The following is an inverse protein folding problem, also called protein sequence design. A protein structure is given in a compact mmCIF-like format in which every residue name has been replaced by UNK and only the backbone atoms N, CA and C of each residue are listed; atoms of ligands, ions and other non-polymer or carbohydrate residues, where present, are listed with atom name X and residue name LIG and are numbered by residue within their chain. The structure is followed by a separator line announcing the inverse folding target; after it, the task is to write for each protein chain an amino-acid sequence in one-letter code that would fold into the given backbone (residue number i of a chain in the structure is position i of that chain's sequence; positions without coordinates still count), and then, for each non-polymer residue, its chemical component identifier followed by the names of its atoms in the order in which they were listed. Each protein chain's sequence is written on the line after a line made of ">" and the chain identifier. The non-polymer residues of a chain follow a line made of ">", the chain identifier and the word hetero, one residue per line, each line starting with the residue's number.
data_IF_191712208330
#
_entry.id   IF_191712208330
#
_cell.length_a   1.000
_cell.length_b   1.000
_cell.length_c   1.000
_cell.angle_alpha   90.00
_cell.angle_beta   90.00
_cell.angle_gamma   90.00
#
_symmetry.space_group_name_H-M   'P 1'
#
loop_
_entity.id
_entity.type
_entity.pdbx_description
1 polymer ?
#
# COMPACT_ATOMS: atom_id res chain seq x y z
N UNK A 1 -6.45 -32.38 4.52
CA UNK A 1 -5.98 -30.79 4.12
C UNK A 1 -5.51 -30.11 5.34
N UNK A 2 -4.57 -29.33 5.08
CA UNK A 2 -4.15 -28.43 6.23
C UNK A 2 -4.59 -27.54 6.13
N UNK A 3 -6.13 -27.34 6.27
CA UNK A 3 -7.31 -26.06 6.46
C UNK A 3 -8.70 -26.63 6.69
N UNK A 4 -9.52 -26.04 7.51
CA UNK A 4 -10.68 -25.93 7.53
C UNK A 4 -11.56 -24.73 6.82
N UNK A 5 -12.79 -24.86 6.94
CA UNK A 5 -13.69 -24.02 7.21
C UNK A 5 -14.67 -23.85 8.44
N UNK A 6 -14.39 -22.49 8.75
CA UNK A 6 -15.43 -21.92 10.28
C UNK A 6 -16.77 -22.01 9.97
N UNK A 7 -17.22 -22.44 11.08
CA UNK A 7 -18.94 -22.67 11.10
C UNK A 7 -19.44 -21.51 11.08
N UNK A 8 -20.73 -21.56 10.23
CA UNK A 8 -21.36 -20.19 9.71
C UNK A 8 -21.31 -18.96 11.10
N UNK A 9 -21.41 -19.75 12.47
CA UNK A 9 -22.49 -18.52 13.13
C UNK A 9 -20.73 -17.89 13.88
N UNK A 10 -19.77 -17.66 13.44
CA UNK A 10 -18.68 -16.48 13.19
C UNK A 10 -19.16 -15.51 12.98
N UNK A 11 -18.95 -14.21 13.51
CA UNK A 11 -19.24 -12.87 12.71
C UNK A 11 -18.34 -12.80 11.42
N UNK A 12 -17.17 -13.01 11.08
CA UNK A 12 -16.29 -13.14 9.44
C UNK A 12 -17.33 -13.47 8.49
N UNK A 13 -18.05 -14.66 8.59
CA UNK A 13 -19.19 -15.59 7.82
C UNK A 13 -18.36 -16.81 7.54
N UNK A 14 -18.16 -17.98 6.40
CA UNK A 14 -17.23 -18.98 6.10
C UNK A 14 -15.95 -18.35 5.66
N UNK A 15 -15.11 -18.24 7.06
CA UNK A 15 -13.59 -17.74 6.92
C UNK A 15 -13.17 -19.32 6.96
N UNK A 16 -11.94 -19.59 6.24
CA UNK A 16 -11.43 -20.55 5.73
C UNK A 16 -10.17 -20.46 6.64
N UNK A 17 -9.22 -21.29 7.25
CA UNK A 17 -8.13 -20.82 8.29
C UNK A 17 -7.12 -22.52 7.92
N UNK A 18 -5.97 -22.16 8.38
CA UNK A 18 -5.07 -23.49 8.50
C UNK A 18 -5.58 -24.25 9.89
N UNK A 19 -5.07 -25.46 9.45
CA UNK A 19 -5.03 -26.61 11.00
C UNK A 19 -3.55 -26.39 11.68
N UNK A 20 -2.55 -25.67 10.76
CA UNK A 20 -1.70 -25.84 11.67
C UNK A 20 -1.50 -23.98 11.89
N UNK A 21 -0.68 -23.50 12.74
CA UNK A 21 -0.76 -21.99 12.55
C UNK A 21 0.47 -21.80 11.41
N UNK A 22 -0.40 -20.61 10.85
CA UNK A 22 0.02 -19.94 9.67
C UNK A 22 1.58 -19.68 8.75
N UNK A 23 2.32 -19.43 10.49
CA UNK A 23 3.67 -19.49 10.09
C UNK A 23 4.16 -20.41 9.80
N UNK A 24 4.20 -21.45 10.87
CA UNK A 24 4.88 -22.40 10.42
C UNK A 24 4.35 -23.51 9.52
N UNK A 25 2.63 -23.33 8.51
CA UNK A 25 2.89 -24.01 7.32
C UNK A 25 3.26 -23.04 6.12
N UNK A 26 3.49 -22.24 6.48
CA UNK A 26 4.37 -21.23 5.85
C UNK A 26 6.28 -21.62 5.68
N UNK A 27 6.63 -21.86 7.14
CA UNK A 27 7.94 -21.97 6.93
C UNK A 27 8.18 -23.50 6.15
N UNK A 28 7.26 -24.17 6.33
CA UNK A 28 7.08 -25.73 5.44
C UNK A 28 7.08 -25.49 4.24
N UNK A 29 5.89 -25.18 3.96
CA UNK A 29 5.60 -24.58 2.33
C UNK A 29 7.40 -24.07 1.57
N UNK A 30 7.72 -22.77 2.23
CA UNK A 30 8.70 -22.25 1.45
C UNK A 30 9.74 -23.12 1.37
N UNK A 31 10.20 -23.91 2.40
CA UNK A 31 11.63 -24.71 2.47
C UNK A 31 11.87 -25.82 2.05
N UNK A 32 10.49 -26.82 1.56
CA UNK A 32 10.53 -28.18 1.07
C UNK A 32 8.97 -28.01 -0.35
N UNK A 33 8.25 -27.53 -0.96
CA UNK A 33 7.53 -27.13 -1.69
C UNK A 33 8.07 -27.69 -2.70
N UNK A 34 9.32 -27.18 -2.95
CA UNK A 34 9.83 -27.10 -4.44
C UNK A 34 10.73 -28.64 -4.66
N UNK A 35 11.00 -29.16 -3.38
CA UNK A 35 11.65 -30.29 -3.17
C UNK A 35 10.82 -31.44 -2.84
N UNK A 36 9.73 -31.32 -2.67
CA UNK A 36 8.56 -32.29 -2.77
C UNK A 36 8.08 -32.15 -4.69
N UNK A 37 8.45 -31.21 -5.08
CA UNK A 37 8.06 -31.30 -6.22
C UNK A 37 9.13 -31.78 -7.77
N UNK A 38 10.30 -31.51 -6.91
CA UNK A 38 11.60 -32.40 -7.56
C UNK A 38 11.32 -34.37 -7.30
N UNK A 39 10.87 -34.45 -6.05
CA UNK A 39 11.26 -36.22 -5.45
C UNK A 39 10.05 -36.66 -5.91
N UNK A 40 9.12 -36.41 -5.71
CA UNK A 40 7.19 -36.62 -6.21
C UNK A 40 6.19 -36.11 -7.74
N UNK A 41 7.27 -35.16 -8.30
CA UNK A 41 6.85 -35.24 -9.72
C UNK A 41 5.18 -34.49 -9.72
N UNK A 42 4.18 -34.87 -10.28
CA UNK A 42 2.68 -34.90 -10.37
C UNK A 42 2.17 -34.78 -9.17
N UNK A 43 2.49 -35.55 -8.19
CA UNK A 43 1.89 -36.30 -6.58
C UNK A 43 2.04 -35.18 -5.80
N UNK A 44 2.75 -34.90 -6.03
CA UNK A 44 3.26 -33.20 -5.21
C UNK A 44 2.57 -32.37 -5.32
N UNK A 45 2.40 -31.65 -6.62
CA UNK A 45 1.38 -31.06 -7.57
C UNK A 45 0.43 -31.33 -7.04
N UNK A 46 -0.34 -31.93 -7.24
CA UNK A 46 -1.57 -32.68 -6.85
C UNK A 46 -2.25 -32.54 -5.29
N UNK A 47 -1.08 -32.78 -4.41
CA UNK A 47 -1.72 -32.07 -3.03
C UNK A 47 -2.42 -30.56 -2.80
N UNK A 48 -1.44 -29.80 -4.07
CA UNK A 48 -1.88 -28.73 -3.83
C UNK A 48 -3.06 -28.20 -4.40
N UNK A 49 -2.44 -28.73 -5.57
CA UNK A 49 -3.97 -28.62 -6.95
C UNK A 49 -5.00 -28.74 -6.37
N UNK A 50 -5.18 -29.84 -5.89
CA UNK A 50 -6.38 -30.91 -4.87
C UNK A 50 -6.86 -29.63 -3.39
N UNK A 51 -5.97 -28.93 -3.06
CA UNK A 51 -6.49 -27.97 -1.74
C UNK A 51 -6.85 -26.79 -2.95
N UNK A 52 -6.48 -26.18 -3.40
CA UNK A 52 -6.64 -25.10 -4.71
C UNK A 52 -7.93 -24.93 -5.11
N UNK A 53 -8.46 -26.77 -5.56
CA UNK A 53 -9.65 -27.11 -6.23
C UNK A 53 -11.23 -27.17 -5.37
N UNK A 54 -10.40 -27.44 -3.88
CA UNK A 54 -11.77 -27.49 -2.88
C UNK A 54 -11.77 -25.87 -2.35
N UNK A 55 -10.48 -25.00 -1.78
CA UNK A 55 -10.98 -23.65 -2.13
C UNK A 55 -11.34 -22.70 -2.56
N UNK A 56 -11.63 -22.87 -3.93
CA UNK A 56 -11.73 -22.05 -4.59
C UNK A 56 -13.20 -22.93 -5.28
N UNK A 57 -13.83 -23.94 -4.57
CA UNK A 57 -14.80 -24.29 -5.28
C UNK A 57 -15.71 -23.57 -4.38
N UNK A 58 -15.78 -23.13 -3.71
CA UNK A 58 -16.69 -21.80 -3.21
C UNK A 58 -16.91 -20.90 -4.17
N UNK A 59 -18.32 -20.22 -4.48
CA UNK A 59 -18.63 -19.60 -5.86
C UNK A 59 -17.99 -17.91 -5.22
N UNK A 60 -17.79 -17.62 -4.19
CA UNK A 60 -17.44 -16.41 -3.98
C UNK A 60 -15.92 -16.48 -3.46
N UNK A 61 -15.31 -17.11 -3.85
CA UNK A 61 -14.01 -17.53 -4.52
C UNK A 61 -13.25 -17.80 -5.76
N UNK A 62 -13.87 -18.58 -6.09
CA UNK A 62 -14.15 -18.54 -7.64
C UNK A 62 -14.48 -17.77 -8.33
N UNK A 63 -15.22 -16.61 -8.22
CA UNK A 63 -15.45 -15.71 -8.98
C UNK A 63 -14.42 -14.36 -8.44
N UNK A 64 -13.24 -14.24 -9.15
CA UNK A 64 -12.17 -13.52 -9.28
C UNK A 64 -11.00 -13.78 -8.10
N UNK A 65 -10.82 -14.91 -8.49
CA UNK A 65 -9.36 -15.55 -7.88
C UNK A 65 -7.95 -14.82 -7.38
N UNK A 66 -7.97 -13.58 -8.21
CA UNK A 66 -7.25 -12.39 -8.02
C UNK A 66 -8.02 -11.37 -7.10
N UNK A 67 -8.46 -11.23 -6.56
CA UNK A 67 -9.08 -10.65 -5.70
C UNK A 67 -8.86 -10.99 -4.07
N UNK A 68 -8.92 -12.66 -3.97
CA UNK A 68 -8.04 -13.46 -3.04
C UNK A 68 -6.49 -13.56 -3.04
N UNK A 69 -6.10 -13.66 -4.23
CA UNK A 69 -4.98 -13.96 -4.28
C UNK A 69 -4.88 -12.81 -5.65
N UNK A 70 -4.00 -12.02 -5.48
CA UNK A 70 -4.00 -10.88 -6.44
C UNK A 70 -2.57 -11.54 -7.05
N UNK A 71 -1.67 -11.87 -7.05
CA UNK A 71 -0.53 -12.35 -7.30
C UNK A 71 0.22 -13.97 -7.54
N UNK A 72 0.64 -14.57 -8.31
CA UNK A 72 0.88 -15.97 -8.47
C UNK A 72 2.34 -16.17 -7.53
N UNK A 73 3.00 -15.03 -7.72
CA UNK A 73 4.51 -14.60 -7.47
C UNK A 73 4.30 -14.01 -5.78
N UNK A 74 5.95 -13.58 -4.96
CA UNK A 74 5.79 -12.88 -3.87
C UNK A 74 5.23 -11.32 -4.55
N UNK A 75 4.42 -10.59 -4.06
CA UNK A 75 3.94 -9.71 -4.15
C UNK A 75 3.29 -9.19 -3.34
N UNK A 76 3.80 -7.68 -3.08
CA UNK A 76 3.12 -6.55 -1.89
C UNK A 76 1.41 -6.25 -1.95
N UNK A 77 0.61 -6.70 -2.97
CA UNK A 77 -0.33 -6.96 -3.42
C UNK A 77 -1.56 -8.26 -2.65
N UNK A 78 -0.35 -9.16 -2.09
CA UNK A 78 -0.84 -10.66 -1.62
C UNK A 78 -1.23 -10.74 -0.58
N UNK A 79 -2.52 -10.10 -0.09
CA UNK A 79 -2.90 -10.35 1.58
C UNK A 79 -2.68 -11.39 2.62
N UNK A 80 -1.26 -10.63 3.61
CA UNK A 80 -0.86 -11.92 4.33
C UNK A 80 -1.90 -12.80 5.12
N UNK A 81 -3.25 -12.39 5.92
CA UNK A 81 -4.01 -12.74 6.31
C UNK A 81 -4.90 -13.95 5.75
N UNK A 82 -4.35 -14.08 4.77
CA UNK A 82 -5.09 -14.99 3.83
C UNK A 82 -4.30 -16.58 3.54
N UNK A 83 -4.17 -17.15 4.50
CA UNK A 83 -2.88 -18.30 4.94
C UNK A 83 -3.59 -19.45 3.76
N UNK A 84 -4.93 -19.86 4.10
CA UNK A 84 -4.61 -21.13 3.10
C UNK A 84 -4.84 -21.00 1.87
N UNK A 85 -5.34 -19.75 1.22
CA UNK A 85 -5.45 -19.82 -0.20
C UNK A 85 -3.68 -19.23 -0.35
N UNK A 86 -2.96 -18.58 -0.09
CA UNK A 86 -1.29 -18.38 0.44
C UNK A 86 -0.79 -19.62 0.13
N UNK A 87 -0.50 -20.74 0.70
CA UNK A 87 0.09 -21.37 1.45
C UNK A 87 -0.19 -22.36 0.18
N UNK A 88 -1.38 -22.96 -0.39
CA UNK A 88 -1.55 -23.83 -1.07
C UNK A 88 -1.24 -23.47 -2.77
N UNK A 89 -1.09 -21.95 -3.00
CA UNK A 89 -0.66 -21.47 -4.45
C UNK A 89 0.79 -21.44 -4.50
N UNK A 90 1.82 -20.63 -3.49
CA UNK A 90 2.64 -21.06 -3.16
C UNK A 90 3.43 -22.27 -2.99
N UNK A 91 2.78 -23.60 -2.53
CA UNK A 91 2.96 -24.89 -2.79
C UNK A 91 2.95 -25.45 -3.59
N UNK A 92 1.77 -24.89 -4.87
CA UNK A 92 1.59 -25.43 -6.00
C UNK A 92 2.90 -25.03 -7.07
N UNK A 93 3.14 -23.57 -6.87
CA UNK A 93 3.98 -22.96 -7.55
C UNK A 93 5.19 -23.57 -7.53
N UNK A 94 5.47 -23.74 -5.85
CA UNK A 94 7.32 -24.26 -5.78
C UNK A 94 7.04 -25.58 -6.21
N UNK A 95 6.39 -26.93 -5.84
CA UNK A 95 6.04 -28.15 -6.43
C UNK A 95 6.06 -27.98 -7.76
N UNK A 96 5.39 -27.19 -8.92
CA UNK A 96 5.55 -27.24 -10.34
C UNK A 96 6.74 -27.00 -10.86
N UNK A 97 6.97 -25.97 -10.03
CA UNK A 97 9.05 -25.37 -10.90
C UNK A 97 9.77 -26.40 -10.11
N UNK A 98 10.00 -26.91 -8.92
CA UNK A 98 10.75 -28.05 -8.70
C UNK A 98 10.70 -29.41 -10.39
N UNK A 99 9.43 -30.02 -10.27
CA UNK A 99 8.90 -31.03 -10.74
C UNK A 99 9.59 -30.40 -12.91
N UNK A 100 9.22 -29.53 -13.36
CA UNK A 100 9.76 -28.93 -13.98
C UNK A 100 11.04 -28.96 -14.64
N UNK A 101 12.02 -28.34 -13.51
CA UNK A 101 13.63 -28.77 -13.19
C UNK A 101 14.28 -30.70 -13.54
N UNK A 102 13.02 -31.20 -12.76
CA UNK A 102 13.99 -32.59 -12.64
C UNK A 102 12.91 -33.61 -13.58
N UNK A 103 12.38 -32.92 -14.23
CA UNK A 103 11.34 -33.96 -14.80
C UNK A 103 10.70 -33.03 -16.30
N UNK A 104 11.24 -32.59 -17.45
CA UNK A 104 10.42 -31.42 -17.84
C UNK A 104 9.79 -32.57 -19.23
N UNK A 105 9.93 -33.39 -19.83
CA UNK A 105 8.96 -34.35 -20.78
C UNK A 105 7.10 -34.25 -20.07
N UNK A 106 7.54 -34.84 -18.54
CA UNK A 106 6.49 -35.42 -17.92
C UNK A 106 5.43 -33.52 -17.73
N UNK A 107 6.45 -33.02 -17.05
CA UNK A 107 5.28 -31.57 -16.56
C UNK A 107 5.43 -30.53 -17.70
N UNK A 108 5.88 -31.01 -18.86
CA UNK A 108 5.44 -29.76 -19.80
C UNK A 108 3.86 -30.21 -20.47
N UNK A 109 3.78 -31.36 -20.52
CA UNK A 109 2.08 -32.09 -20.98
C UNK A 109 0.73 -31.78 -19.60
N UNK A 110 1.48 -31.55 -18.73
CA UNK A 110 0.90 -31.83 -17.77
C UNK A 110 0.27 -29.77 -17.37
N UNK A 111 1.60 -28.69 -17.79
CA UNK A 111 1.51 -26.94 -17.79
C UNK A 111 0.47 -27.46 -18.98
N UNK A 112 0.63 -28.02 -20.09
CA UNK A 112 -0.11 -27.74 -21.73
C UNK A 112 -1.98 -28.02 -21.10
N UNK A 113 -2.13 -28.97 -20.50
CA UNK A 113 -3.49 -29.43 -19.88
C UNK A 113 -3.98 -28.48 -19.06
N UNK A 114 -3.29 -27.85 -18.18
CA UNK A 114 -3.31 -26.58 -17.25
C UNK A 114 -3.79 -25.37 -17.61
N UNK A 115 -3.53 -24.79 -18.90
CA UNK A 115 -3.65 -23.73 -19.52
C UNK A 115 -4.96 -23.61 -19.89
N UNK A 116 -5.71 -24.77 -19.93
CA UNK A 116 -6.59 -24.70 -20.53
C UNK A 116 -7.90 -24.97 -19.11
N UNK A 117 -7.38 -25.19 -17.84
CA UNK A 117 -8.33 -25.20 -16.85
C UNK A 117 -9.60 -24.48 -16.69
N UNK A 118 -10.39 -24.83 -16.19
CA UNK A 118 -11.77 -23.72 -15.76
C UNK A 118 -11.30 -22.91 -14.93
N UNK A 119 -10.69 -23.88 -13.54
CA UNK A 119 -10.13 -23.11 -12.44
C UNK A 119 -9.00 -22.12 -12.80
N UNK A 120 -9.57 -20.84 -12.62
CA UNK A 120 -8.67 -19.52 -12.56
C UNK A 120 -7.39 -19.53 -12.48
N UNK A 121 -7.54 -19.85 -10.46
CA UNK A 121 -5.98 -20.13 -10.17
C UNK A 121 -5.31 -21.13 -10.38
N UNK A 122 -5.35 -22.15 -10.80
CA UNK A 122 -4.77 -23.36 -11.17
C UNK A 122 -4.43 -22.46 -12.94
N UNK A 123 -4.79 -22.34 -13.72
CA UNK A 123 -4.66 -21.61 -14.96
C UNK A 123 -3.62 -20.64 -14.60
N UNK A 124 -3.89 -20.02 -13.67
CA UNK A 124 -2.63 -18.79 -12.93
C UNK A 124 -1.30 -19.37 -13.30
N UNK A 125 -1.44 -19.98 -12.17
CA UNK A 125 -0.36 -20.96 -12.06
C UNK A 125 0.64 -21.68 -13.22
N UNK A 126 -0.43 -22.25 -13.89
CA UNK A 126 0.23 -22.87 -15.39
C UNK A 126 0.80 -21.42 -15.58
N UNK A 127 0.31 -20.28 -16.56
CA UNK A 127 1.20 -19.11 -17.04
C UNK A 127 1.99 -18.17 -16.09
N UNK A 128 2.01 -18.63 -15.06
CA UNK A 128 3.27 -18.05 -13.95
C UNK A 128 4.05 -19.09 -14.93
N UNK A 129 3.93 -20.27 -14.38
CA UNK A 129 5.17 -21.63 -14.76
C UNK A 129 5.35 -20.95 -16.41
N UNK A 130 5.12 -20.87 -17.11
CA UNK A 130 5.90 -20.41 -18.42
C UNK A 130 6.47 -19.40 -18.63
N UNK A 131 6.02 -18.08 -17.75
CA UNK A 131 7.16 -17.02 -17.20
C UNK A 131 8.24 -17.34 -16.98
N UNK A 132 8.35 -18.38 -15.63
CA UNK A 132 9.73 -18.61 -15.09
C UNK A 132 10.20 -19.50 -15.92
N UNK A 133 10.03 -20.66 -16.99
CA UNK A 133 10.38 -21.37 -17.41
C UNK A 133 10.58 -21.61 -19.05
N UNK A 134 10.10 -20.17 -19.34
CA UNK A 134 9.97 -19.87 -20.68
C UNK A 134 10.54 -20.58 -22.09
N UNK A 135 11.75 -21.17 -21.99
CA UNK A 135 12.98 -21.68 -23.21
C UNK A 135 11.88 -23.17 -23.27
N UNK A 136 11.50 -23.41 -21.78
CA UNK A 136 11.00 -25.10 -22.13
C UNK A 136 9.50 -24.75 -22.89
N UNK A 137 8.53 -24.02 -21.82
CA UNK A 137 7.32 -23.76 -22.38
C UNK A 137 6.75 -23.28 -23.00
N UNK A 138 7.23 -22.44 -24.43
CA UNK A 138 7.08 -21.69 -25.38
C UNK A 138 6.20 -22.09 -25.59
N UNK A 139 6.63 -23.35 -26.40
CA UNK A 139 5.83 -23.75 -27.70
C UNK A 139 4.51 -24.63 -27.27
N UNK A 140 4.35 -24.64 -25.85
CA UNK A 140 2.84 -24.97 -25.51
C UNK A 140 2.51 -23.93 -24.73
N UNK A 141 2.62 -22.63 -24.36
CA UNK A 141 2.02 -21.42 -24.34
C UNK A 141 1.98 -21.18 -25.85
N UNK A 142 2.61 -21.08 -26.85
CA UNK A 142 2.23 -20.35 -28.34
C UNK A 142 0.76 -21.50 -28.61
N UNK A 143 0.86 -22.97 -28.79
CA UNK A 143 -0.48 -23.48 -28.71
C UNK A 143 -1.28 -22.91 -28.14
N UNK A 144 -1.28 -22.66 -26.73
CA UNK A 144 -2.74 -22.16 -25.64
C UNK A 144 -3.02 -20.37 -26.67
N UNK A 145 -2.71 -20.02 -26.85
CA UNK A 145 -3.05 -18.41 -27.50
C UNK A 145 -4.53 -18.71 -28.14
N UNK A 146 -5.46 -17.90 -27.20
CA UNK A 146 -6.37 -17.48 -27.57
C UNK A 146 -6.67 -16.67 -27.19
N UNK A 147 -8.29 -16.27 -27.15
CA UNK A 147 -9.33 -15.00 -26.48
C UNK A 147 -9.33 -15.40 -25.26
N UNK A 148 -9.76 -16.38 -24.94
CA UNK A 148 -10.18 -16.89 -23.29
C UNK A 148 -9.29 -16.44 -22.63
N UNK A 149 -7.67 -17.11 -22.98
CA UNK A 149 -6.48 -16.54 -22.05
C UNK A 149 -6.87 -14.83 -21.82
N UNK A 150 -7.30 -13.93 -22.70
CA UNK A 150 -7.07 -12.69 -22.03
C UNK A 150 -8.20 -12.20 -21.43
N UNK A 151 -8.26 -12.82 -20.02
CA UNK A 151 -9.19 -12.38 -19.22
C UNK A 151 -8.99 -11.60 -18.29
N UNK A 152 -10.34 -11.18 -17.38
CA UNK A 152 -9.84 -10.87 -16.31
C UNK A 152 -8.85 -11.32 -14.92
N UNK A 153 -9.20 -12.90 -15.25
CA UNK A 153 -8.77 -13.63 -14.17
C UNK A 153 -7.03 -13.86 -14.31
N UNK A 154 -7.12 -13.80 -15.56
CA UNK A 154 -5.64 -14.15 -16.08
C UNK A 154 -4.80 -12.98 -15.80
N UNK A 155 -5.56 -11.98 -15.50
CA UNK A 155 -4.87 -10.40 -15.88
C UNK A 155 -3.10 -10.23 -15.47
N UNK A 156 -3.20 -10.33 -14.15
CA UNK A 156 -1.54 -10.00 -13.60
C UNK A 156 -0.32 -11.27 -14.19
N UNK A 157 -0.84 -12.36 -14.59
CA UNK A 157 0.34 -13.51 -14.75
C UNK A 157 0.27 -13.11 -16.19
N UNK A 158 -0.66 -13.35 -17.02
CA UNK A 158 -0.60 -13.10 -18.73
C UNK A 158 0.04 -11.69 -18.92
N UNK A 159 -0.21 -10.80 -18.10
CA UNK A 159 0.04 -9.16 -18.21
C UNK A 159 1.90 -9.32 -18.40
N UNK A 160 2.38 -10.04 -17.11
CA UNK A 160 3.93 -10.37 -16.57
C UNK A 160 4.40 -11.33 -17.94
N UNK A 161 3.78 -12.30 -18.35
CA UNK A 161 4.29 -13.04 -19.48
C UNK A 161 4.83 -12.67 -20.65
N UNK A 162 3.73 -11.17 -21.16
CA UNK A 162 3.71 -10.61 -22.33
C UNK A 162 4.70 -9.91 -22.25
N UNK A 163 4.82 -8.56 -20.79
CA UNK A 163 5.96 -7.76 -21.00
C UNK A 163 7.36 -7.86 -20.54
N UNK A 164 7.34 -9.24 -20.15
CA UNK A 164 8.86 -9.84 -19.94
C UNK A 164 8.60 -10.62 -21.57
N UNK A 165 8.37 -11.74 -22.12
CA UNK A 165 8.72 -12.68 -22.93
C UNK A 165 8.39 -12.49 -24.53
N UNK A 166 7.29 -11.16 -24.88
CA UNK A 166 6.67 -11.56 -25.96
C UNK A 166 7.52 -11.15 -27.05
N UNK A 167 8.79 -10.85 -26.91
CA UNK A 167 9.85 -10.42 -27.92
C UNK A 167 10.04 -11.55 -28.46
N UNK A 168 10.26 -12.83 -27.65
CA UNK A 168 10.75 -14.13 -27.66
C UNK A 168 9.87 -15.13 -28.48
N UNK A 169 8.41 -14.92 -28.51
CA UNK A 169 7.59 -15.47 -29.24
C UNK A 169 7.32 -15.34 -30.52
N UNK A 170 7.28 -16.58 -31.51
CA UNK A 170 7.12 -16.95 -32.59
C UNK A 170 6.06 -15.12 -33.36
N UNK A 171 6.61 -15.31 -34.63
CA UNK A 171 5.68 -14.18 -35.19
C UNK A 171 4.39 -14.73 -35.50
N UNK A 172 4.05 -16.16 -35.56
CA UNK A 172 2.77 -16.81 -35.40
C UNK A 172 1.94 -16.21 -33.82
N UNK A 173 2.75 -16.78 -33.27
CA UNK A 173 2.18 -16.39 -31.83
C UNK A 173 1.98 -15.04 -31.30
N UNK A 174 2.79 -14.25 -31.76
CA UNK A 174 2.99 -12.56 -31.36
C UNK A 174 1.06 -12.20 -32.16
N UNK A 175 1.13 -12.57 -33.49
CA UNK A 175 -0.08 -12.46 -34.43
C UNK A 175 -1.34 -12.96 -33.83
N UNK A 176 -0.95 -13.96 -33.10
CA UNK A 176 -2.31 -14.39 -32.16
C UNK A 176 -2.65 -13.79 -31.47
N UNK A 177 -1.81 -13.25 -30.49
CA UNK A 177 -2.15 -12.30 -29.24
C UNK A 177 -2.52 -10.75 -30.29
N UNK A 178 -2.32 -10.65 -30.76
CA UNK A 178 -2.78 -9.38 -31.22
C UNK A 178 -4.05 -9.40 -31.86
N UNK A 179 -4.42 -10.35 -32.54
CA UNK A 179 -5.39 -11.26 -32.92
C UNK A 179 -6.41 -11.48 -31.47
N UNK A 180 -6.01 -12.15 -30.98
CA UNK A 180 -6.93 -12.28 -29.89
C UNK A 180 -7.01 -10.80 -28.64
N UNK A 181 -6.44 -9.83 -28.58
CA UNK A 181 -6.77 -8.56 -27.95
C UNK A 181 -7.70 -8.11 -29.28
N UNK A 182 -7.49 -7.92 -30.42
CA UNK A 182 -8.94 -7.71 -30.94
C UNK A 182 -9.72 -8.02 -31.27
N UNK A 183 -10.20 -9.83 -30.69
CA UNK A 183 -11.09 -10.55 -30.34
C UNK A 183 -11.77 -10.32 -29.10
N UNK A 184 -11.20 -9.64 -28.00
CA UNK A 184 -11.92 -9.53 -27.44
C UNK A 184 -13.47 -8.78 -27.14
N UNK A 185 -14.16 -9.60 -26.17
CA UNK A 185 -16.06 -9.39 -26.35
C UNK A 185 -15.88 -8.08 -25.81
N UNK A 186 -16.74 -7.30 -26.49
CA UNK A 186 -17.54 -6.09 -25.66
C UNK A 186 -18.21 -6.57 -24.77
N UNK A 187 -17.94 -5.98 -23.25
CA UNK A 187 -18.51 -6.08 -22.10
C UNK A 187 -20.02 -5.94 -22.24
N UNK A 188 -20.65 -7.09 -21.11
CA UNK A 188 -22.07 -7.89 -21.54
C UNK A 188 -23.04 -6.77 -20.52
N UNK A 189 -22.63 -5.53 -19.71
CA UNK A 189 -23.44 -4.60 -19.20
C UNK A 189 -22.33 -3.33 -18.88
N UNK A 190 -23.19 -2.28 -18.34
CA UNK A 190 -22.87 -1.18 -18.35
C UNK A 190 -23.03 -0.13 -19.29
N UNK A 191 -22.76 1.26 -19.00
CA UNK A 191 -22.59 2.22 -20.06
C UNK A 191 -21.23 2.04 -20.39
N UNK A 192 -21.23 3.04 -21.71
CA UNK A 192 -20.10 2.85 -22.71
C UNK A 192 -19.35 1.65 -22.79
N UNK A 193 -19.98 1.01 -23.30
CA UNK A 193 -19.30 -0.64 -23.49
C UNK A 193 -17.99 -0.80 -24.77
N UNK A 194 -18.57 0.15 -25.51
CA UNK A 194 -17.26 0.16 -26.42
C UNK A 194 -15.90 0.92 -26.23
N UNK A 195 -16.25 2.11 -25.49
CA UNK A 195 -14.90 2.66 -24.52
C UNK A 195 -14.53 1.89 -23.72
N UNK A 196 -15.08 1.15 -22.98
CA UNK A 196 -14.59 -0.27 -21.90
C UNK A 196 -14.06 -1.29 -22.71
N UNK A 197 -14.38 -1.47 -23.87
CA UNK A 197 -13.32 -2.46 -24.56
C UNK A 197 -11.92 -1.91 -25.02
N UNK A 198 -12.29 -0.81 -25.79
CA UNK A 198 -11.08 -0.12 -26.10
C UNK A 198 -9.88 0.40 -25.28
N UNK A 199 -10.62 0.88 -23.57
CA UNK A 199 -9.62 1.04 -22.58
C UNK A 199 -8.85 -0.19 -22.04
N UNK A 200 -9.68 -1.20 -21.88
CA UNK A 200 -9.20 -2.83 -21.68
C UNK A 200 -8.13 -2.95 -22.94
N UNK A 201 -8.34 -2.87 -24.20
CA UNK A 201 -7.51 -3.57 -25.10
C UNK A 201 -6.41 -2.82 -24.99
N UNK A 202 -6.33 -1.26 -24.58
CA UNK A 202 -5.06 -0.25 -24.35
C UNK A 202 -4.54 -0.68 -23.10
N UNK A 203 -5.06 -0.48 -22.24
CA UNK A 203 -4.99 -1.55 -20.85
C UNK A 203 -3.44 -3.31 -20.95
N UNK A 204 -4.67 -3.92 -22.02
CA UNK A 204 -3.24 -4.90 -22.19
C UNK A 204 -2.42 -4.99 -23.13
N UNK A 205 -2.36 -3.47 -24.34
CA UNK A 205 -1.08 -3.51 -24.94
C UNK A 205 -0.22 -2.62 -24.13
N UNK A 206 -0.52 -2.10 -23.10
CA UNK A 206 0.64 -1.51 -22.31
C UNK A 206 2.02 -2.80 -21.79
N UNK A 207 1.24 -3.71 -21.88
CA UNK A 207 2.68 -4.97 -21.83
C UNK A 207 3.51 -4.80 -22.81
N UNK A 208 3.01 -4.78 -24.12
CA UNK A 208 4.03 -5.19 -25.36
C UNK A 208 4.11 -3.64 -25.93
N UNK A 209 4.28 -2.29 -25.61
CA UNK A 209 4.12 -1.12 -25.95
C UNK A 209 5.08 -0.40 -27.01
N UNK A 210 6.17 -1.01 -26.52
CA UNK A 210 7.12 -0.54 -27.18
C UNK A 210 7.37 -1.62 -28.54
N UNK A 211 7.05 -2.87 -28.68
CA UNK A 211 6.92 -3.77 -29.94
C UNK A 211 6.30 -3.26 -30.84
N UNK A 212 6.77 -3.46 -31.98
CA UNK A 212 5.98 -2.80 -33.64
C UNK A 212 4.89 -3.51 -33.60
N UNK A 213 4.72 -4.78 -33.40
CA UNK A 213 3.01 -5.03 -32.80
C UNK A 213 1.54 -4.59 -32.81
N UNK A 214 2.49 -3.84 -31.69
CA UNK A 214 1.65 -3.26 -31.07
C UNK A 214 1.42 -1.73 -31.03
N UNK A 215 2.87 -1.14 -31.06
CA UNK A 215 2.97 0.34 -30.88
C UNK A 215 2.37 1.19 -31.67
N UNK A 216 1.72 1.33 -32.72
CA UNK A 216 0.74 2.00 -33.38
C UNK A 216 -0.57 2.07 -32.78
N UNK A 217 -1.00 0.45 -32.69
CA UNK A 217 -2.47 1.08 -32.15
C UNK A 217 -2.55 0.88 -30.67
N UNK A 218 -1.37 0.97 -29.53
CA UNK A 218 -1.26 1.56 -28.49
C UNK A 218 -1.35 2.80 -28.77
N UNK A 219 -0.51 3.50 -29.51
CA UNK A 219 -0.79 5.48 -30.03
C UNK A 219 -1.93 5.64 -29.86
N UNK A 220 -2.29 5.32 -30.95
CA UNK A 220 -3.92 5.42 -31.47
C UNK A 220 -5.01 5.41 -30.40
N UNK A 221 -4.92 4.68 -29.24
CA UNK A 221 -5.98 4.28 -28.42
C UNK A 221 -5.39 5.33 -27.38
N UNK A 222 -3.89 5.82 -27.12
CA UNK A 222 -3.71 6.60 -26.24
C UNK A 222 -3.71 7.82 -26.30
N UNK A 223 -4.10 8.46 -27.87
CA UNK A 223 -4.39 9.63 -28.26
C UNK A 223 -6.01 9.76 -27.96
N UNK A 224 -6.94 9.11 -27.79
CA UNK A 224 -8.16 9.27 -27.57
C UNK A 224 -8.37 9.67 -25.86
N UNK A 225 -8.99 11.34 -26.34
CA UNK A 225 -9.00 12.08 -25.05
C UNK A 225 -10.34 11.20 -24.09
N UNK A 226 -11.04 10.27 -24.65
CA UNK A 226 -12.32 9.79 -24.24
C UNK A 226 -11.09 8.55 -23.24
N UNK A 227 -10.88 8.05 -23.29
CA UNK A 227 -9.72 6.99 -22.65
C UNK A 227 -9.02 7.08 -21.89
N UNK A 228 -8.82 8.65 -21.26
CA UNK A 228 -7.43 9.28 -20.53
C UNK A 228 -6.42 8.90 -20.79
N UNK A 229 -5.18 8.83 -19.43
CA UNK A 229 -4.38 7.90 -19.87
C UNK A 229 -4.49 6.76 -19.36
N UNK A 230 -2.75 5.94 -19.23
CA UNK A 230 -3.20 4.47 -19.38
C UNK A 230 -3.16 4.54 -17.77
N UNK A 231 -3.77 3.41 -16.57
CA UNK A 231 -3.56 3.27 -15.61
C UNK A 231 -1.84 2.63 -15.02
N UNK A 232 -1.74 3.46 -13.82
CA UNK A 232 -0.51 3.38 -13.24
C UNK A 232 -0.29 1.47 -13.12
N UNK A 233 -1.08 1.14 -12.50
CA UNK A 233 -1.24 -0.38 -12.72
C UNK A 233 -2.21 -1.63 -13.37
N UNK A 234 -1.61 -1.36 -14.90
CA UNK A 234 -2.66 -2.13 -15.88
C UNK A 234 -2.82 -3.26 -15.48
N UNK A 235 -1.36 -4.27 -14.75
CA UNK A 235 -1.70 -5.65 -14.46
C UNK A 235 -2.29 -6.27 -13.72
N UNK A 236 -2.55 -5.16 -12.74
CA UNK A 236 -4.28 -5.32 -11.92
C UNK A 236 -5.09 -5.22 -12.14
N UNK A 237 -6.56 -5.94 -11.90
CA UNK A 237 -7.69 -5.27 -11.62
C UNK A 237 -8.03 -4.31 -10.76
N UNK A 238 -7.83 -4.28 -9.81
CA UNK A 238 -7.70 -3.77 -8.12
C UNK A 238 -6.56 -3.86 -7.40
N UNK A 239 -5.68 -2.31 -7.57
CA UNK A 239 -4.57 -2.33 -6.95
C UNK A 239 -4.99 -1.12 -5.91
N UNK A 240 -3.93 -2.01 -4.88
CA UNK A 240 -4.23 -1.50 -3.10
C UNK A 240 -2.94 -0.54 -2.69
N UNK A 241 -2.86 1.09 -2.43
CA UNK A 241 -2.04 1.27 -2.01
C UNK A 241 -2.54 1.50 -0.55
N UNK A 242 -1.68 1.48 0.66
CA UNK A 242 -1.51 1.49 1.93
C UNK A 242 -0.74 3.08 2.16
N UNK A 243 -1.54 4.01 2.32
CA UNK A 243 -1.16 5.13 2.72
C UNK A 243 -1.07 5.39 4.64
N UNK A 244 0.56 5.56 5.05
CA UNK A 244 0.64 5.49 6.33
C UNK A 244 1.27 6.59 6.79
N UNK A 245 0.73 7.07 8.12
CA UNK A 245 1.60 8.75 8.57
C UNK A 245 0.56 9.97 8.46
N UNK A 246 1.20 10.94 8.26
CA UNK A 246 0.23 12.33 8.34
C UNK A 246 -0.36 12.94 7.34
N UNK A 247 0.68 12.41 6.44
CA UNK A 247 0.37 13.06 4.84
C UNK A 247 1.58 14.01 4.32
N UNK A 248 0.84 14.16 2.80
CA UNK A 248 2.24 15.34 2.36
C UNK A 248 1.73 16.64 3.21
N UNK A 249 2.50 17.79 2.95
CA UNK A 249 2.52 18.80 4.04
C UNK A 249 2.71 19.66 2.63
N UNK A 250 1.53 20.72 2.62
CA UNK A 250 1.48 22.01 1.75
C UNK A 250 2.68 22.79 1.58
N UNK A 251 3.39 22.55 2.95
CA UNK A 251 4.15 23.67 2.84
C UNK A 251 5.73 23.31 3.63
N UNK A 252 6.88 23.36 2.73
CA UNK A 252 8.15 23.19 3.65
C UNK A 252 8.53 23.33 4.61
N UNK A 253 9.83 23.04 5.05
CA UNK A 253 10.02 23.76 6.51
C UNK A 253 10.79 25.16 6.50
N UNK A 254 11.28 25.19 5.06
CA UNK A 254 12.11 26.37 4.90
C UNK A 254 11.02 27.49 4.56
N UNK A 255 9.97 27.24 3.89
CA UNK A 255 8.69 27.86 3.62
C UNK A 255 8.04 28.23 4.88
N UNK A 256 7.89 27.01 6.06
CA UNK A 256 6.94 27.95 6.88
C UNK A 256 8.32 28.82 7.84
N UNK A 257 9.61 28.57 7.83
CA UNK A 257 10.58 29.42 8.29
C UNK A 257 10.46 30.93 7.77
N UNK A 258 9.83 31.03 6.58
CA UNK A 258 9.81 32.42 5.52
C UNK A 258 8.53 33.01 6.60
N UNK A 259 7.68 32.34 6.28
CA UNK A 259 6.27 33.05 7.06
C UNK A 259 6.72 32.75 8.94
N UNK A 260 7.04 32.53 9.33
CA UNK A 260 7.47 32.67 10.71
C UNK A 260 8.27 34.01 10.47
N UNK A 261 9.05 34.40 9.51
CA UNK A 261 9.86 36.00 9.59
C UNK A 261 9.20 36.77 9.07
N UNK A 262 8.47 36.59 8.21
CA UNK A 262 7.19 38.02 7.56
C UNK A 262 6.05 37.86 8.31
N UNK A 263 5.85 37.04 9.93
CA UNK A 263 4.47 37.10 10.32
C UNK A 263 3.30 37.01 10.30
N UNK A 264 3.25 35.65 8.47
CA UNK A 264 2.24 35.34 7.99
C UNK A 264 1.69 34.34 8.48
N UNK A 265 2.69 33.20 9.33
CA UNK A 265 2.32 31.83 9.42
C UNK A 265 1.22 31.88 10.08
N UNK A 266 0.59 32.35 11.01
CA UNK A 266 -0.57 31.85 11.61
C UNK A 266 -1.86 31.99 10.90
N UNK A 267 -1.99 32.94 10.05
CA UNK A 267 -3.00 33.38 8.76
C UNK A 267 -2.66 32.04 8.05
N UNK A 268 -1.63 31.86 7.06
CA UNK A 268 -1.16 30.62 6.73
C UNK A 268 -1.75 29.55 7.08
N UNK A 269 -1.12 29.10 8.32
CA UNK A 269 -1.59 27.51 8.94
C UNK A 269 -3.39 27.37 9.03
N UNK A 270 -4.00 28.63 9.59
CA UNK A 270 -5.18 28.71 9.96
C UNK A 270 -6.05 28.56 8.49
N UNK A 271 -5.90 29.16 7.47
CA UNK A 271 -6.47 29.34 5.88
C UNK A 271 -6.02 27.96 5.04
N UNK A 272 -5.47 27.07 5.84
CA UNK A 272 -5.43 25.40 5.05
C UNK A 272 -6.10 24.96 5.36
N UNK A 273 -6.93 24.58 4.58
CA UNK A 273 -7.79 23.71 4.74
C UNK A 273 -7.64 22.45 3.43
N UNK A 274 -7.92 21.29 4.42
CA UNK A 274 -7.47 20.19 3.62
C UNK A 274 -8.05 19.62 2.86
N UNK A 275 -7.73 19.53 1.57
CA UNK A 275 -8.62 18.77 0.09
C UNK A 275 -8.88 17.46 0.49
N UNK A 276 -9.97 17.07 0.21
CA UNK A 276 -10.47 15.67 0.29
C UNK A 276 -9.63 14.91 -1.15
N UNK A 277 -8.76 14.69 -1.29
CA UNK A 277 -7.64 14.14 -2.15
C UNK A 277 -6.73 13.24 -1.41
N UNK A 278 -6.75 11.52 -1.88
CA UNK A 278 -5.86 10.66 -1.70
C UNK A 278 -4.50 10.92 -1.54
N UNK A 279 -3.96 11.66 -2.56
CA UNK A 279 -2.42 11.74 -2.83
C UNK A 279 -1.91 13.83 -2.26
N UNK A 280 -3.23 14.40 -2.17
CA UNK A 280 -3.26 15.86 -1.66
C UNK A 280 -2.27 16.09 0.12
N UNK A 281 -2.16 17.26 0.07
CA UNK A 281 -1.37 17.76 0.87
C UNK A 281 -2.93 17.59 2.22
N UNK A 282 -2.50 17.08 3.67
CA UNK A 282 -3.12 17.17 4.64
C UNK A 282 -3.47 18.12 5.79
N UNK A 283 -3.98 18.71 7.01
CA UNK A 283 -3.66 19.13 8.27
C UNK A 283 -3.37 18.48 8.66
N UNK A 284 -2.96 16.76 8.89
CA UNK A 284 -1.83 16.21 9.90
C UNK A 284 -0.43 16.23 9.02
N UNK A 285 -0.62 16.11 7.98
CA UNK A 285 0.93 16.59 7.06
C UNK A 285 1.56 17.62 7.64
N UNK A 286 0.56 19.17 7.79
CA UNK A 286 1.05 20.09 7.81
C UNK A 286 1.07 20.23 9.46
N UNK A 287 0.72 20.03 10.35
CA UNK A 287 0.58 19.90 11.88
C UNK A 287 2.42 19.43 11.92
N UNK A 288 2.57 17.90 11.27
CA UNK A 288 3.81 17.19 11.62
C UNK A 288 5.20 18.21 10.80
N UNK A 289 4.74 19.49 9.85
CA UNK A 289 5.76 19.79 9.52
C UNK A 289 6.34 21.40 10.26
N UNK A 290 5.28 21.81 10.56
CA UNK A 290 4.98 22.78 11.57
C UNK A 290 6.08 22.28 12.98
N UNK A 291 6.09 20.98 13.77
CA UNK A 291 6.66 20.87 14.52
C UNK A 291 8.48 20.57 14.52
N UNK A 292 8.63 19.73 12.93
CA UNK A 292 9.68 19.88 12.55
C UNK A 292 10.24 21.14 12.36
N UNK A 293 9.50 22.14 11.52
CA UNK A 293 10.12 23.50 11.29
C UNK A 293 10.46 23.89 12.69
N UNK A 294 9.69 23.81 14.45
CA UNK A 294 10.50 24.79 15.19
C UNK A 294 10.99 23.58 15.84
N UNK A 295 11.11 22.59 15.93
CA UNK A 295 12.69 21.93 16.38
C UNK A 295 13.62 21.71 15.44
N UNK A 296 13.67 22.28 14.40
CA UNK A 296 14.52 22.99 13.44
C UNK A 296 15.38 24.29 13.94
N UNK A 297 14.23 25.39 14.12
CA UNK A 297 15.21 26.74 14.14
C UNK A 297 14.04 27.23 15.21
N UNK A 298 13.87 26.94 16.54
CA UNK A 298 13.20 27.34 17.82
C UNK A 298 13.37 28.50 18.04
N UNK A 299 14.65 29.22 17.96
CA UNK A 299 14.99 30.91 18.12
C UNK A 299 13.78 31.66 16.98
N UNK A 300 13.60 31.37 16.00
CA UNK A 300 12.91 32.13 14.83
C UNK A 300 11.17 31.71 15.43
N UNK A 301 10.90 30.72 16.44
CA UNK A 301 9.52 30.12 16.78
C UNK A 301 9.33 31.08 18.46
N UNK A 302 10.23 30.98 19.09
CA UNK A 302 10.41 31.30 20.73
C UNK A 302 9.39 32.94 20.60
N UNK A 303 9.68 34.17 19.90
CA UNK A 303 8.77 34.99 19.59
C UNK A 303 7.70 35.14 19.05
N UNK A 304 7.10 34.24 18.73
CA UNK A 304 5.94 34.30 17.98
C UNK A 304 5.28 33.63 18.85
N UNK A 305 4.96 33.11 20.01
CA UNK A 305 4.27 32.16 20.92
C UNK A 305 3.42 32.84 20.97
N UNK A 306 2.92 34.16 21.98
CA UNK A 306 1.70 34.81 21.64
C UNK A 306 1.26 35.25 20.13
N UNK A 307 1.77 34.90 19.54
CA UNK A 307 0.66 35.29 18.00
C UNK A 307 0.37 33.38 17.97
N UNK A 308 0.84 32.71 18.69
CA UNK A 308 0.03 31.21 17.71
C UNK A 308 -0.95 31.10 18.72
N UNK A 309 -1.84 32.13 19.72
CA UNK A 309 -3.08 31.73 20.60
C UNK A 309 -4.19 32.10 19.27
N UNK A 310 -4.01 32.45 18.42
CA UNK A 310 -5.10 33.01 17.23
C UNK A 310 -4.73 31.45 16.05
N UNK A 311 -3.85 30.89 16.89
CA UNK A 311 -3.24 29.49 15.22
C UNK A 311 -4.49 28.35 15.96
N UNK A 312 -5.35 27.81 15.46
CA UNK A 312 -5.87 26.20 15.63
C UNK A 312 -5.22 25.33 16.41
N UNK A 313 -5.77 24.89 17.24
CA UNK A 313 -5.33 23.95 18.40
C UNK A 313 -4.64 22.83 17.48
N UNK A 314 -4.45 22.30 16.50
CA UNK A 314 -3.56 21.53 16.26
C UNK A 314 -1.84 22.06 15.79
N UNK A 315 -2.23 23.41 15.71
CA UNK A 315 -0.89 23.85 15.32
C UNK A 315 -0.19 24.58 16.60
N UNK A 316 -0.91 24.68 17.91
CA UNK A 316 -0.61 25.67 19.11
C UNK A 316 -0.14 24.01 19.89
N UNK A 317 -0.27 22.64 19.57
CA UNK A 317 0.23 21.95 19.54
C UNK A 317 1.58 21.40 19.31
N UNK A 318 1.25 21.80 17.93
CA UNK A 318 2.56 21.45 16.97
C UNK A 318 3.50 22.24 17.62
N UNK A 319 3.62 22.95 17.69
CA UNK A 319 4.70 24.23 18.16
C UNK A 319 5.08 23.83 19.54
N UNK A 320 4.16 23.53 20.50
CA UNK A 320 4.60 22.95 21.72
C UNK A 320 5.54 21.78 21.91
N UNK A 321 4.91 21.01 20.61
CA UNK A 321 5.61 19.45 20.70
C UNK A 321 6.88 19.59 19.94
N UNK A 322 6.96 20.89 19.44
CA UNK A 322 8.41 21.23 18.40
C UNK A 322 9.39 21.47 19.59
N UNK A 323 9.49 21.99 20.29
CA UNK A 323 10.04 22.51 21.83
C UNK A 323 9.83 21.65 22.46
N UNK A 324 9.42 20.98 22.38
CA UNK A 324 9.46 19.20 23.79
C UNK A 324 11.00 18.69 22.80
N UNK A 325 10.41 18.33 21.71
CA UNK A 325 11.61 17.62 20.93
C UNK A 325 12.89 18.61 21.34
N UNK A 326 13.04 20.09 20.50
CA UNK A 326 14.38 20.48 21.12
C UNK A 326 14.64 20.34 22.95
N UNK A 327 14.07 20.12 23.61
CA UNK A 327 13.97 19.78 24.98
C UNK A 327 14.90 18.07 25.08
N UNK A 328 14.12 17.22 24.63
CA UNK A 328 14.49 15.95 24.43
C UNK A 328 16.17 15.53 24.23
N UNK A 329 16.09 16.36 23.30
CA UNK A 329 17.05 16.34 22.26
C UNK A 329 18.40 16.79 23.11
N UNK A 330 18.20 17.98 23.98
CA UNK A 330 19.35 19.04 24.74
C UNK A 330 20.11 18.29 25.42
N UNK A 331 21.58 18.47 25.17
CA UNK A 331 22.39 17.87 25.75
C UNK A 331 22.86 18.94 27.07
N UNK A 332 23.48 18.91 28.06
CA UNK A 332 23.96 19.89 28.87
C UNK A 332 25.13 20.72 28.47
N UNK A 333 25.60 20.15 27.35
CA UNK A 333 26.63 21.13 26.36
C UNK A 333 25.94 21.88 25.38
N UNK A 334 24.77 21.85 25.20
CA UNK A 334 24.28 22.33 23.97
C UNK A 334 23.90 23.71 24.34
N UNK A 335 24.60 25.04 23.56
CA UNK A 335 24.41 25.99 24.00
C UNK A 335 23.49 27.07 22.56
N UNK A 336 22.85 26.30 21.86
CA UNK A 336 22.23 26.35 20.80
C UNK A 336 21.02 26.89 21.06
N UNK A 337 19.95 27.08 22.38
CA UNK A 337 18.62 27.61 22.75
C UNK A 337 18.50 27.78 23.99
N UNK A 338 18.48 28.98 24.58
CA UNK A 338 18.48 29.34 25.97
C UNK A 338 16.96 28.91 26.41
N UNK A 339 17.13 27.94 27.26
CA UNK A 339 15.91 27.21 27.81
C UNK A 339 15.53 28.29 28.84
N UNK A 340 16.71 28.79 29.99
CA UNK A 340 16.42 30.14 30.65
C UNK A 340 15.37 31.12 30.28
N UNK A 341 15.83 31.81 29.03
CA UNK A 341 14.79 32.70 28.46
C UNK A 341 13.73 32.00 27.84
N UNK A 342 13.64 30.86 27.75
CA UNK A 342 12.38 30.10 27.06
C UNK A 342 11.59 29.96 27.79
N UNK A 343 11.67 28.74 29.02
CA UNK A 343 10.33 29.29 29.94
C UNK A 343 10.06 29.80 30.52
N UNK A 344 10.03 31.43 30.87
CA UNK A 344 8.77 31.92 31.14
C UNK A 344 8.29 32.60 30.23
N UNK A 345 9.04 32.03 28.85
CA UNK A 345 7.44 32.59 27.72
C UNK A 345 6.63 31.38 27.06
N UNK A 346 7.05 30.27 27.79
CA UNK A 346 6.60 28.81 27.56
C UNK A 346 5.14 28.91 28.59
N UNK A 347 5.78 29.20 30.00
CA UNK A 347 4.90 28.78 30.41
C UNK A 347 3.66 29.88 30.95
N UNK A 348 3.87 31.28 30.02
CA UNK A 348 2.97 32.53 29.94
C UNK A 348 2.33 31.71 28.56
N UNK A 349 2.64 31.09 27.65
CA UNK A 349 1.90 30.58 26.70
C UNK A 349 0.91 29.29 27.03
N UNK A 350 1.29 28.60 27.67
CA UNK A 350 0.34 26.86 28.08
C UNK A 350 -0.51 28.25 29.61
N UNK A 351 -0.17 28.66 30.22
CA UNK A 351 -1.86 29.71 30.94
C UNK A 351 -2.60 29.75 30.47
N UNK A 352 -2.06 30.64 28.87
CA UNK A 352 -2.83 31.55 28.33
C UNK A 352 -3.58 30.19 27.44
N UNK A 353 -3.00 29.38 26.78
CA UNK A 353 -3.40 28.46 26.24
C UNK A 353 -5.11 28.03 27.48
N UNK A 354 -4.56 27.19 28.18
CA UNK A 354 -5.54 26.85 29.40
C UNK A 354 -6.55 27.46 30.16
N UNK A 355 -6.35 28.64 29.99
CA UNK A 355 -6.99 30.16 31.10
C UNK A 355 -8.35 29.96 29.94
N UNK A 356 -8.42 29.87 28.39
CA UNK A 356 -9.06 30.05 27.58
C UNK A 356 -10.56 29.08 27.92
N UNK A 357 -11.87 29.56 27.74
CA UNK A 357 -12.88 29.20 28.71
C UNK A 357 -13.49 27.99 27.38
N UNK A 358 -13.04 28.15 26.26
CA UNK A 358 -13.82 27.70 24.91
C UNK A 358 -12.33 26.33 25.08
N UNK A 359 -11.27 26.27 25.80
CA UNK A 359 -10.44 24.95 25.74
C UNK A 359 -10.88 23.92 26.44
N UNK A 360 -12.06 24.47 27.77
CA UNK A 360 -12.32 23.04 28.30
C UNK A 360 -14.51 22.46 27.93
N UNK A 361 -14.97 23.35 27.26
CA UNK A 361 -15.36 22.54 26.05
C UNK A 361 -15.97 21.96 25.67
N UNK A 362 -17.06 20.86 25.51
CA UNK A 362 -16.51 19.61 25.27
C UNK A 362 -16.95 19.18 23.73
N UNK A 363 -16.02 19.58 22.80
CA UNK A 363 -16.65 19.23 21.55
C UNK A 363 -16.72 17.71 21.09
N UNK A 364 -17.82 17.79 20.27
CA UNK A 364 -18.76 16.49 19.76
C UNK A 364 -17.38 15.93 18.66
N UNK A 365 -16.12 15.51 19.47
CA UNK A 365 -15.15 14.62 18.54
C UNK A 365 -15.64 13.60 17.92
N UNK A 366 -16.05 13.44 16.34
CA UNK A 366 -15.03 12.44 15.49
C UNK A 366 -13.70 12.79 15.32
N UNK A 367 -12.97 12.48 16.08
CA UNK A 367 -11.40 12.88 15.92
C UNK A 367 -10.77 11.41 14.67
N UNK A 368 -11.87 11.66 13.17
CA UNK A 368 -11.61 10.85 12.20
C UNK A 368 -10.17 11.01 11.60
N UNK A 369 -9.35 12.04 12.03
CA UNK A 369 -8.19 12.51 11.33
C UNK A 369 -7.11 12.36 12.00
N UNK A 370 -7.16 12.02 13.41
CA UNK A 370 -6.03 11.66 14.05
C UNK A 370 -5.02 12.71 14.57
N UNK A 371 -5.91 14.02 14.82
CA UNK A 371 -5.00 16.09 14.99
C UNK A 371 -4.93 15.76 15.95
N UNK A 372 -4.24 16.68 16.51
CA UNK A 372 -4.21 17.03 18.19
C UNK A 372 -4.79 17.70 19.17
N UNK A 373 -5.65 17.28 19.71
CA UNK A 373 -6.89 17.58 20.51
C UNK A 373 -6.28 18.36 21.48
N UNK A 374 -7.54 18.93 22.18
CA UNK A 374 -7.22 20.26 23.57
C UNK A 374 -6.85 18.74 24.32
N UNK A 375 -7.38 17.59 24.52
CA UNK A 375 -6.81 17.04 25.70
C UNK A 375 -5.33 16.06 25.45
N UNK A 376 -5.20 16.49 24.10
CA UNK A 376 -3.56 15.70 23.91
C UNK A 376 -2.53 17.48 23.93
N UNK A 377 -2.83 18.39 24.07
CA UNK A 377 -2.50 19.56 24.15
C UNK A 377 -1.90 19.66 25.73
N UNK A 378 -3.23 19.60 26.80
CA UNK A 378 -2.90 19.48 28.12
C UNK A 378 -1.70 18.00 28.53
N UNK A 379 -2.31 16.75 28.21
CA UNK A 379 -1.25 15.93 28.29
C UNK A 379 0.39 16.43 27.79
N UNK A 380 0.37 16.84 26.29
CA UNK A 380 1.84 17.56 26.29
C UNK A 380 2.41 18.39 27.47
N UNK A 381 1.25 19.15 27.45
CA UNK A 381 1.87 20.48 28.67
C UNK A 381 2.74 19.95 29.64
N UNK A 382 1.69 19.12 30.47
CA UNK A 382 1.71 18.09 31.69
C UNK A 382 3.14 17.50 31.77
N UNK A 383 3.83 16.62 29.99
CA UNK A 383 4.60 16.14 30.07
C UNK A 383 6.04 17.07 29.91
N UNK A 384 5.92 18.00 29.19
CA UNK A 384 7.16 18.51 28.88
C UNK A 384 7.54 19.54 30.37
N UNK A 385 6.27 20.14 31.12
CA UNK A 385 6.70 20.21 32.68
C UNK A 385 6.84 19.26 33.40
N UNK A 386 6.86 17.91 33.15
CA UNK A 386 7.15 16.87 33.95
C UNK A 386 8.80 16.94 33.94
N UNK A 387 9.09 16.88 32.01
CA UNK A 387 10.73 16.77 31.85
C UNK A 387 11.14 18.06 32.25
N UNK A 388 10.89 19.14 32.74
CA UNK A 388 11.58 20.57 33.46
C UNK A 388 11.85 20.19 34.35
N UNK A 389 11.74 19.10 35.10
CA UNK A 389 12.10 19.21 36.54
C UNK A 389 12.65 17.64 36.64
N UNK A 390 13.09 17.11 35.37
CA UNK A 390 13.95 15.73 36.12
C UNK A 390 15.33 15.65 36.29
N UNK A 391 15.96 17.11 35.47
CA UNK A 391 17.11 17.30 35.55
C UNK A 391 17.70 19.18 35.74
N UNK A 392 18.76 19.57 37.13
CA UNK A 392 18.64 20.81 37.20
C UNK A 392 19.32 21.67 35.88
N UNK A 393 19.78 20.88 35.02
CA UNK A 393 20.53 21.46 33.96
C UNK A 393 19.92 22.45 33.25
N UNK A 394 19.06 21.46 32.78
CA UNK A 394 17.96 22.07 31.41
C UNK A 394 16.72 22.90 32.07
N UNK A 395 16.23 22.72 33.47
CA UNK A 395 15.34 22.62 34.31
C UNK A 395 14.87 24.20 34.12
N UNK A 396 13.09 24.51 34.38
CA UNK A 396 13.07 25.71 34.95
C UNK A 396 13.20 26.57 36.15
N UNK A 397 13.42 27.63 36.04
CA UNK A 397 13.88 28.14 37.20
C UNK A 397 13.01 28.12 38.16
N UNK A 398 13.60 28.34 39.61
CA UNK A 398 12.91 27.74 40.98
C UNK A 398 11.41 28.83 41.12
N UNK A 399 11.58 30.09 40.66
CA UNK A 399 10.59 31.33 40.25
C UNK A 399 9.38 30.92 39.90
N UNK A 400 9.59 29.74 39.07
CA UNK A 400 8.91 29.36 37.83
C UNK A 400 7.64 27.76 38.61
N UNK A 401 8.57 27.59 39.86
CA UNK A 401 7.79 26.21 40.00
C UNK A 401 5.86 26.25 40.81
N UNK A 402 5.75 27.28 41.42
CA UNK A 402 4.25 28.12 41.81
C UNK A 402 3.33 27.88 40.30
N UNK A 403 3.63 28.25 38.86
CA UNK A 403 3.05 28.20 37.89
C UNK A 403 3.17 26.82 37.11
N UNK A 404 3.83 26.31 37.30
CA UNK A 404 3.71 24.85 36.88
C UNK A 404 3.25 23.37 37.46
N UNK A 405 2.84 24.04 38.86
CA UNK A 405 2.04 23.23 39.34
C UNK A 405 0.24 22.62 39.52
#
# INVERSE_FOLDING_TARGET
>A
MAFRWLAEDDPSGKGLVTEIDDYWLKAIVDSHAKTLGVQGGLQAVKIFENGLRIIFSDPRRNFGSSLWRPAVETNSQNASFRGPENRYVEGMRNALSGWLEASPNNAVNYVKATLSDESGIIKRIAIHAVTEHFELLRDVFEEAINVKLFSSECRHELYQLLSEKFAGLSESAKAKVISALRALPVPRSGEDRDRRLKYTQREWLTAIKTQPEAAVWFAELSADPELGSPSDHPDFLSYHEVRSGPGPTPFGEDSLMAFAEDGSIVDRLNDFEGRDSWKGPTVGGLVAALENAVATAPNTFLPLLANFHQAKVSYQHALISGFKRVFEASTPTDTTFDWRMAWPKLMTFFEECLAAEQFWEPEAEQNRDLLPTRSWMASLIADLLEAGTKTDETAYPVDLLPRGW
#
